data_IF_716654099934
#
_entry.id   IF_716654099934
#
_cell.length_a   1.000
_cell.length_b   1.000
_cell.length_c   1.000
_cell.angle_alpha   90.00
_cell.angle_beta   90.00
_cell.angle_gamma   90.00
#
_symmetry.space_group_name_H-M   'P 1'
#
loop_
_entity.id
_entity.type
_entity.pdbx_description
1 polymer ?
#
# COMPACT_ATOMS: atom_id res chain seq x y z
N UNK A 1 29.65 -19.03 28.90
CA UNK A 1 29.13 -19.19 27.15
C UNK A 1 28.32 -17.61 26.97
N UNK A 2 27.25 -17.72 28.63
CA UNK A 2 26.29 -16.80 27.92
C UNK A 2 26.73 -15.60 27.75
N UNK A 3 28.06 -14.71 28.45
CA UNK A 3 28.38 -13.26 28.25
C UNK A 3 28.82 -12.84 26.96
N UNK A 4 29.30 -13.76 25.80
CA UNK A 4 29.89 -13.84 24.84
C UNK A 4 28.72 -13.78 23.39
N UNK A 5 27.67 -14.71 23.80
CA UNK A 5 26.35 -14.34 23.18
C UNK A 5 26.12 -13.23 23.19
N UNK A 6 25.68 -12.70 24.73
CA UNK A 6 25.23 -11.51 25.00
C UNK A 6 25.94 -10.05 24.29
N UNK A 7 27.50 -10.05 23.99
CA UNK A 7 28.52 -9.17 23.55
C UNK A 7 27.81 -9.55 22.08
N UNK A 8 27.79 -10.13 21.57
CA UNK A 8 27.20 -10.42 19.57
C UNK A 8 25.82 -9.57 19.84
N UNK A 9 24.88 -9.85 20.50
CA UNK A 9 23.91 -9.21 19.91
C UNK A 9 24.01 -7.36 20.45
N UNK A 10 24.44 -7.17 21.12
CA UNK A 10 24.87 -5.65 21.52
C UNK A 10 25.90 -5.19 20.02
N UNK A 11 26.26 -5.81 19.29
CA UNK A 11 27.30 -5.30 18.03
C UNK A 11 27.07 -5.40 16.89
N UNK A 12 25.89 -5.49 16.28
CA UNK A 12 25.46 -5.38 15.02
C UNK A 12 24.81 -3.68 15.17
N UNK A 13 26.03 -3.53 14.92
CA UNK A 13 25.87 -1.63 14.34
C UNK A 13 25.23 -1.52 12.80
N UNK A 14 24.24 -0.69 13.18
CA UNK A 14 23.94 -0.73 11.42
C UNK A 14 25.02 0.03 10.55
N UNK A 15 24.60 -0.23 9.94
CA UNK A 15 26.34 0.45 8.47
C UNK A 15 26.28 1.92 8.65
N UNK A 16 24.97 2.70 9.05
CA UNK A 16 25.12 4.03 9.23
C UNK A 16 25.59 4.45 10.26
N UNK A 17 26.03 3.83 11.16
CA UNK A 17 26.31 3.98 12.42
C UNK A 17 28.07 3.57 12.62
N UNK A 18 28.64 3.18 11.76
CA UNK A 18 29.67 2.79 11.78
C UNK A 18 30.96 3.94 12.05
N UNK A 19 31.16 3.64 13.07
CA UNK A 19 32.48 4.66 13.71
C UNK A 19 31.87 5.17 15.02
N UNK A 20 30.66 5.12 15.40
CA UNK A 20 30.42 5.68 16.61
C UNK A 20 29.62 4.71 17.38
N UNK A 21 29.99 4.50 18.67
CA UNK A 21 29.52 3.10 19.70
C UNK A 21 28.24 4.15 19.95
N UNK A 22 26.96 3.26 19.86
CA UNK A 22 26.01 3.36 20.15
C UNK A 22 25.97 3.81 22.03
N UNK A 23 25.20 4.92 22.53
CA UNK A 23 24.77 5.08 23.48
C UNK A 23 24.71 3.83 24.59
N UNK A 24 25.04 3.57 25.81
CA UNK A 24 25.47 2.46 26.31
C UNK A 24 23.88 1.13 26.47
N UNK A 25 22.95 1.42 26.06
CA UNK A 25 21.57 0.39 26.36
C UNK A 25 20.86 0.33 24.35
N UNK A 26 21.44 -0.06 23.51
CA UNK A 26 20.59 -0.29 22.76
C UNK A 26 21.07 -2.02 22.59
N UNK A 27 19.80 -2.47 22.99
CA UNK A 27 19.85 -3.96 22.63
C UNK A 27 19.06 -4.19 21.50
N UNK A 28 20.13 -4.89 20.39
CA UNK A 28 19.51 -5.47 19.28
C UNK A 28 18.96 -6.95 19.95
N UNK A 29 17.83 -7.36 20.05
CA UNK A 29 17.51 -8.42 20.50
C UNK A 29 17.73 -9.80 19.27
N UNK A 30 18.03 -10.63 19.47
CA UNK A 30 18.26 -12.10 18.92
C UNK A 30 17.51 -13.16 19.68
N UNK A 31 16.67 -13.66 18.94
CA UNK A 31 15.32 -15.03 19.26
C UNK A 31 16.18 -15.84 20.37
N UNK A 32 17.33 -16.05 20.42
CA UNK A 32 17.97 -16.66 21.44
C UNK A 32 18.32 -16.36 22.63
N UNK A 33 17.64 -14.84 22.86
CA UNK A 33 18.03 -13.65 24.01
C UNK A 33 16.80 -14.44 25.30
N UNK A 34 15.43 -14.47 24.46
CA UNK A 34 13.69 -14.70 24.89
C UNK A 34 14.16 -15.52 25.94
N UNK A 35 14.46 -16.50 26.56
CA UNK A 35 14.44 -17.25 27.15
C UNK A 35 15.33 -17.27 28.46
N UNK A 36 16.18 -16.01 28.27
CA UNK A 36 17.25 -16.04 29.10
C UNK A 36 16.61 -15.29 30.42
N UNK A 37 16.36 -15.95 31.95
CA UNK A 37 16.07 -15.41 32.91
C UNK A 37 16.50 -13.66 33.65
N UNK A 38 17.41 -13.89 32.73
CA UNK A 38 18.76 -12.82 33.19
C UNK A 38 18.82 -11.37 32.63
N UNK A 39 17.52 -11.11 31.60
CA UNK A 39 17.98 -9.71 30.38
C UNK A 39 17.36 -8.12 31.30
N UNK A 40 18.51 -7.75 31.53
CA UNK A 40 18.91 -6.42 32.57
C UNK A 40 17.73 -5.28 31.43
N UNK A 41 17.18 -4.24 32.37
CA UNK A 41 16.28 -3.58 32.04
C UNK A 41 16.82 -2.52 31.15
N UNK A 42 16.47 -1.90 29.99
CA UNK A 42 17.09 -1.29 28.48
C UNK A 42 16.28 0.31 28.78
N UNK A 43 17.00 1.07 28.38
CA UNK A 43 16.69 2.52 28.18
C UNK A 43 15.62 2.81 26.48
N UNK A 44 16.23 1.92 25.68
CA UNK A 44 15.74 1.91 24.43
C UNK A 44 15.66 0.52 23.76
N UNK A 45 14.72 0.32 23.20
CA UNK A 45 14.52 -0.96 22.34
C UNK A 45 13.97 -0.72 20.77
N UNK A 46 14.69 -1.56 19.61
CA UNK A 46 14.42 -0.92 18.72
C UNK A 46 14.01 -2.24 17.97
N UNK A 47 12.50 -2.47 18.12
CA UNK A 47 12.04 -3.57 16.96
C UNK A 47 11.73 -3.62 15.80
N UNK A 48 12.83 -4.16 15.07
CA UNK A 48 12.95 -4.49 13.51
C UNK A 48 11.94 -4.99 13.25
N UNK A 49 11.35 -5.04 12.18
CA UNK A 49 9.99 -5.08 11.41
C UNK A 49 9.25 -6.43 11.37
N UNK A 50 10.68 -7.38 10.81
CA UNK A 50 10.92 -8.66 10.69
C UNK A 50 10.29 -9.74 11.83
N UNK A 51 11.35 -9.04 12.82
CA UNK A 51 11.01 -9.83 14.49
C UNK A 51 9.95 -9.46 14.97
N UNK A 52 9.28 -8.11 14.81
CA UNK A 52 8.16 -8.26 15.66
C UNK A 52 6.79 -8.62 15.13
N UNK A 53 6.81 -9.08 12.89
CA UNK A 53 6.13 -10.24 12.96
C UNK A 53 5.89 -11.20 13.11
N UNK A 54 7.13 -11.86 13.75
CA UNK A 54 7.16 -13.44 14.49
C UNK A 54 7.39 -13.53 15.70
N UNK A 55 7.34 -12.36 16.22
CA UNK A 55 7.05 -12.71 17.74
C UNK A 55 5.65 -12.97 18.04
N UNK A 56 5.10 -13.59 19.10
CA UNK A 56 3.47 -13.58 19.80
C UNK A 56 4.08 -12.12 20.63
N UNK A 57 2.10 -12.31 20.77
CA UNK A 57 2.21 -10.41 21.27
C UNK A 57 2.80 -10.71 22.72
N UNK A 58 2.65 -11.60 23.29
CA UNK A 58 3.09 -11.80 24.85
C UNK A 58 4.51 -11.38 24.97
N UNK A 59 5.68 -12.07 23.81
CA UNK A 59 6.92 -12.07 24.11
C UNK A 59 6.89 -9.98 23.44
N UNK A 60 6.42 -9.70 22.78
CA UNK A 60 6.22 -8.11 22.68
C UNK A 60 5.81 -7.54 23.74
N UNK A 61 5.11 -7.99 24.59
CA UNK A 61 5.05 -7.40 25.70
C UNK A 61 5.91 -7.97 26.86
N UNK A 62 6.44 -8.85 26.95
CA UNK A 62 7.85 -8.92 27.70
C UNK A 62 8.98 -8.35 27.21
N UNK A 63 8.79 -8.06 25.81
CA UNK A 63 9.81 -7.11 25.73
C UNK A 63 9.98 -5.74 26.22
N UNK A 64 8.35 -4.96 25.81
CA UNK A 64 8.84 -3.86 26.04
C UNK A 64 8.45 -3.90 27.84
N UNK A 65 8.05 -4.74 28.60
CA UNK A 65 8.09 -4.97 30.60
C UNK A 65 9.72 -4.85 30.55
N UNK A 66 10.99 -4.87 29.38
CA UNK A 66 12.03 -4.50 30.29
C UNK A 66 12.49 -3.07 29.98
N UNK A 67 11.58 -2.46 29.30
CA UNK A 67 12.00 -0.53 29.53
C UNK A 67 12.31 -0.31 30.76
N UNK A 68 13.13 0.60 31.08
CA UNK A 68 12.52 1.15 32.50
C UNK A 68 11.48 2.20 32.28
N UNK A 69 11.64 2.61 33.49
CA UNK A 69 10.41 3.79 33.41
C UNK A 69 10.21 4.78 32.53
N UNK A 70 11.35 5.57 32.31
CA UNK A 70 11.44 6.41 31.14
C UNK A 70 12.19 5.27 29.86
N UNK A 71 11.84 4.29 29.46
CA UNK A 71 12.49 3.80 28.63
C UNK A 71 11.62 4.25 27.22
N UNK A 72 12.45 4.11 26.06
CA UNK A 72 12.04 4.46 24.76
C UNK A 72 11.57 3.00 23.89
N UNK A 73 10.42 2.58 23.26
CA UNK A 73 10.33 1.68 22.16
C UNK A 73 10.26 2.61 20.95
N UNK A 74 10.93 2.08 20.21
CA UNK A 74 10.96 2.32 18.46
C UNK A 74 10.72 1.44 17.63
N UNK A 75 9.32 1.49 16.95
CA UNK A 75 8.89 0.68 16.19
C UNK A 75 9.36 1.19 14.81
N UNK A 76 9.64 0.26 14.01
CA UNK A 76 9.60 0.69 12.12
C UNK A 76 8.42 0.34 11.42
N UNK A 77 7.41 0.24 11.64
CA UNK A 77 6.27 0.09 11.54
C UNK A 77 4.88 1.13 12.54
N UNK A 78 3.55 0.90 12.41
CA UNK A 78 2.79 1.38 12.59
C UNK A 78 1.85 0.47 12.89
N UNK A 79 1.75 -1.02 12.37
CA UNK A 79 1.06 -2.11 12.36
C UNK A 79 1.82 -2.78 13.61
N UNK A 80 2.98 -2.74 13.84
CA UNK A 80 3.41 -3.10 14.66
C UNK A 80 3.23 -3.04 16.62
N UNK A 81 3.61 -1.17 16.11
CA UNK A 81 3.36 -0.58 17.24
C UNK A 81 1.94 -0.64 17.61
N UNK A 82 0.63 -0.63 16.84
CA UNK A 82 -0.38 -0.85 16.97
C UNK A 82 -0.95 -2.26 17.44
N UNK A 83 -0.35 -3.35 16.91
CA UNK A 83 -0.09 -4.72 17.68
C UNK A 83 0.17 -4.55 18.95
N UNK A 84 1.24 -4.19 18.95
CA UNK A 84 1.55 -3.90 20.85
C UNK A 84 1.04 -3.43 21.39
N UNK A 85 -0.03 -2.06 21.73
CA UNK A 85 -0.67 -1.51 21.84
C UNK A 85 -1.63 -1.78 22.24
N UNK A 86 -2.07 -2.29 21.47
CA UNK A 86 -3.99 -2.64 21.26
C UNK A 86 -4.44 -4.51 20.53
N UNK A 87 -3.29 -5.35 20.97
CA UNK A 87 -3.34 -6.61 21.20
C UNK A 87 -3.28 -7.47 19.88
N UNK A 88 -3.49 -8.98 19.53
CA UNK A 88 -2.93 -9.64 18.74
C UNK A 88 -4.34 -9.02 17.72
N UNK A 89 -5.25 -8.80 18.07
CA UNK A 89 -6.73 -9.17 17.04
C UNK A 89 -6.68 -7.53 16.47
N UNK A 90 -5.61 -6.64 16.61
CA UNK A 90 -6.01 -5.18 16.26
C UNK A 90 -5.09 -5.13 14.86
N UNK A 91 -4.18 -6.08 14.51
CA UNK A 91 -4.10 -6.05 12.82
C UNK A 91 -5.32 -6.65 12.28
N UNK A 92 -6.05 -7.83 12.69
CA UNK A 92 -6.85 -8.16 12.16
C UNK A 92 -8.43 -7.29 11.78
N UNK A 93 -8.52 -6.53 13.42
CA UNK A 93 -9.79 -5.48 12.80
C UNK A 93 -9.54 -4.30 11.87
N UNK A 94 -8.21 -3.87 12.02
CA UNK A 94 -7.93 -2.86 11.29
C UNK A 94 -8.14 -3.53 9.32
N UNK A 95 -7.45 -4.25 9.40
CA UNK A 95 -7.81 -5.23 7.83
C UNK A 95 -8.97 -5.07 7.64
N UNK A 96 -10.01 -5.63 8.39
CA UNK A 96 -11.00 -5.72 8.31
C UNK A 96 -12.01 -4.22 8.42
N UNK A 97 -11.66 -3.46 9.51
CA UNK A 97 -12.18 -1.66 8.70
C UNK A 97 -11.60 -0.93 7.41
N UNK A 98 -10.44 -2.02 6.97
CA UNK A 98 -10.07 -1.28 5.47
C UNK A 98 -10.89 -1.74 4.38
N UNK A 99 -11.32 -3.36 4.55
CA UNK A 99 -12.34 -4.49 4.08
C UNK A 99 -13.40 -3.50 3.55
N UNK A 100 -14.22 -2.96 4.94
CA UNK A 100 -15.55 -2.50 5.34
C UNK A 100 -15.58 -0.92 4.53
N UNK A 101 -14.52 -0.27 4.36
CA UNK A 101 -14.00 1.27 3.93
C UNK A 101 -13.89 0.88 2.43
N UNK A 102 -13.05 0.03 1.76
CA UNK A 102 -13.21 -0.32 0.31
C UNK A 102 -14.34 -0.50 -0.17
N UNK A 103 -15.52 -1.36 0.39
CA UNK A 103 -16.32 -1.87 -0.17
C UNK A 103 -17.68 -0.92 0.01
N UNK A 104 -17.60 0.04 0.74
CA UNK A 104 -18.56 0.90 1.33
C UNK A 104 -18.14 2.13 -0.25
N UNK A 105 -16.79 2.53 -0.61
CA UNK A 105 -16.60 3.40 -1.12
C UNK A 105 -16.96 2.26 -3.00
N UNK A 106 -16.84 1.34 -3.02
CA UNK A 106 -17.60 0.34 -3.86
C UNK A 106 -19.08 0.14 -4.58
N UNK A 107 -19.52 0.36 -3.19
CA UNK A 107 -21.12 0.26 -2.99
C UNK A 107 -21.11 2.01 -3.55
N UNK A 108 -20.68 3.50 -2.80
CA UNK A 108 -21.17 4.25 -3.57
C UNK A 108 -20.79 4.42 -5.13
N UNK A 109 -19.78 4.32 -5.55
CA UNK A 109 -19.34 4.28 -7.31
C UNK A 109 -20.31 3.19 -7.74
N UNK A 110 -20.87 2.04 -7.30
CA UNK A 110 -21.84 1.09 -8.17
C UNK A 110 -23.21 1.62 -8.42
N UNK A 111 -23.21 2.91 -7.24
CA UNK A 111 -24.47 3.32 -7.09
C UNK A 111 -24.86 4.90 -7.91
N UNK A 112 -23.70 5.09 -8.67
CA UNK A 112 -23.23 6.01 -9.17
C UNK A 112 -23.52 5.97 -10.80
N UNK A 113 -23.22 4.76 -11.03
CA UNK A 113 -23.38 3.80 -12.27
C UNK A 113 -24.77 3.98 -12.62
N UNK A 114 -24.94 4.46 -14.19
CA UNK A 114 -26.41 4.11 -14.28
C UNK A 114 -27.48 5.74 -13.88
N UNK A 115 -26.91 6.43 -13.52
CA UNK A 115 -27.74 7.95 -13.61
C UNK A 115 -27.39 8.81 -14.41
N UNK A 116 -27.48 10.25 -14.65
CA UNK A 116 -26.73 10.92 -15.46
C UNK A 116 -25.86 11.63 -14.63
N UNK A 117 -24.67 11.07 -14.95
CA UNK A 117 -22.86 11.76 -14.47
C UNK A 117 -22.55 13.14 -14.82
N UNK A 118 -22.24 13.57 -13.12
CA UNK A 118 -21.67 14.42 -12.77
C UNK A 118 -20.51 14.58 -12.26
N UNK A 119 -19.33 14.17 -13.39
CA UNK A 119 -18.30 14.38 -12.19
C UNK A 119 -17.83 15.42 -10.80
N UNK A 120 -18.39 16.27 -10.68
CA UNK A 120 -17.88 17.23 -9.57
C UNK A 120 -18.76 16.78 -8.23
N UNK A 121 -20.40 16.26 -8.51
CA UNK A 121 -21.31 15.88 -7.87
C UNK A 121 -21.06 14.51 -7.36
N UNK A 122 -20.38 13.36 -7.98
CA UNK A 122 -20.05 12.25 -7.84
C UNK A 122 -18.51 12.24 -6.92
N UNK A 123 -17.70 13.44 -6.83
CA UNK A 123 -16.43 13.92 -6.23
C UNK A 123 -16.85 14.50 -4.64
N UNK A 124 -18.06 15.28 -4.44
CA UNK A 124 -18.21 15.42 -3.77
C UNK A 124 -19.20 14.85 -2.79
N UNK A 125 -19.99 13.87 -3.12
CA UNK A 125 -20.21 12.58 -2.52
C UNK A 125 -19.34 11.53 -1.51
N UNK A 126 -18.41 11.32 -2.62
CA UNK A 126 -17.29 10.17 -2.36
C UNK A 126 -16.59 11.38 -1.41
N UNK A 127 -16.18 12.26 -1.24
CA UNK A 127 -15.89 13.59 -0.10
C UNK A 127 -16.45 13.27 1.29
N UNK A 128 -17.46 13.75 1.02
CA UNK A 128 -18.90 13.30 2.30
C UNK A 128 -19.00 12.09 2.52
N UNK A 129 -18.81 10.99 2.03
CA UNK A 129 -18.26 9.43 2.56
C UNK A 129 -17.10 9.59 3.08
N UNK A 130 -16.24 9.57 2.87
CA UNK A 130 -14.54 10.31 3.55
C UNK A 130 -14.95 10.25 4.89
N UNK A 131 -15.11 11.88 4.87
CA UNK A 131 -15.74 12.88 6.15
C UNK A 131 -16.58 12.08 6.97
N UNK A 132 -17.19 11.25 6.49
CA UNK A 132 -18.39 10.22 7.38
C UNK A 132 -17.84 9.21 8.12
N UNK A 133 -16.75 8.97 7.53
CA UNK A 133 -16.24 7.58 8.21
C UNK A 133 -14.92 8.01 8.59
N UNK A 134 -14.48 9.21 9.28
CA UNK A 134 -12.65 9.57 9.09
C UNK A 134 -11.85 9.25 8.84
N UNK A 135 -11.86 8.73 7.17
CA UNK A 135 -11.04 9.05 6.24
C UNK A 135 -10.66 9.97 5.50
N UNK A 136 -9.37 9.57 4.36
CA UNK A 136 -8.93 10.90 4.15
C UNK A 136 -9.94 10.90 2.36
N UNK A 137 -9.57 12.09 1.97
CA UNK A 137 -10.38 12.29 0.37
C UNK A 137 -8.94 11.29 -0.40
N UNK A 138 -8.24 11.34 -0.38
CA UNK A 138 -7.14 10.85 -1.00
C UNK A 138 -6.98 9.21 -0.95
N UNK A 139 -7.45 8.78 0.07
CA UNK A 139 -7.50 7.35 0.34
C UNK A 139 -8.72 6.85 -0.35
N UNK A 140 -9.71 7.32 -0.47
CA UNK A 140 -11.37 7.10 -1.04
C UNK A 140 -10.90 6.99 -2.53
N UNK A 141 -10.05 8.57 -2.97
CA UNK A 141 -10.19 8.71 -4.53
C UNK A 141 -8.76 7.43 -5.02
N UNK A 142 -8.30 6.94 -4.37
CA UNK A 142 -7.08 5.29 -4.67
C UNK A 142 -7.94 4.44 -4.64
N UNK A 143 -9.13 4.22 -3.62
CA UNK A 143 -9.91 3.03 -3.82
C UNK A 143 -10.74 2.99 -4.90
N UNK A 144 -11.22 4.53 -4.87
CA UNK A 144 -12.18 4.68 -6.30
C UNK A 144 -11.54 4.44 -7.65
N UNK A 145 -10.24 4.55 -8.17
CA UNK A 145 -9.81 3.97 -8.88
C UNK A 145 -9.64 2.81 -8.92
N UNK A 146 -9.21 1.90 -8.07
CA UNK A 146 -9.40 0.28 -7.98
C UNK A 146 -10.77 -0.36 -8.08
N UNK A 147 -11.81 0.71 -7.52
CA UNK A 147 -12.85 0.29 -8.00
C UNK A 147 -13.31 0.52 -9.24
N UNK A 148 -12.92 1.20 -9.92
CA UNK A 148 -13.71 1.92 -11.53
C UNK A 148 -12.79 0.54 -12.08
N UNK A 149 -11.31 0.48 -11.90
CA UNK A 149 -10.65 -0.59 -12.30
C UNK A 149 -11.53 -2.36 -12.32
N UNK A 150 -11.88 -2.37 -10.82
CA UNK A 150 -12.51 -3.60 -10.83
C UNK A 150 -14.57 -3.78 -11.59
N UNK A 151 -14.71 -2.57 -12.11
CA UNK A 151 -16.07 -2.77 -12.78
C UNK A 151 -15.81 -3.22 -14.05
N UNK A 152 -14.65 -4.02 -15.06
CA UNK A 152 -14.68 -4.48 -16.02
C UNK A 152 -13.93 -5.93 -15.55
N UNK A 153 -14.19 -6.05 -13.81
CA UNK A 153 -13.75 -7.71 -13.55
C UNK A 153 -15.12 -7.99 -13.14
N UNK A 154 -15.35 -9.16 -12.81
CA UNK A 154 -16.29 -10.16 -12.28
C UNK A 154 -16.70 -9.55 -10.88
N UNK A 155 -18.24 -9.83 -10.86
CA UNK A 155 -18.48 -8.95 -9.52
C UNK A 155 -18.55 -9.78 -8.26
N UNK A 156 -17.63 -8.95 -7.25
CA UNK A 156 -16.85 -9.69 -5.73
C UNK A 156 -18.26 -9.85 -5.48
N UNK A 157 -18.29 -11.14 -4.90
CA UNK A 157 -18.82 -11.73 -3.67
C UNK A 157 -19.61 -10.73 -2.75
N UNK A 158 -21.22 -10.62 -2.44
CA UNK A 158 -21.43 -9.98 -0.87
C UNK A 158 -21.95 -8.35 -1.11
N UNK A 159 -21.97 -8.04 -2.59
CA UNK A 159 -22.53 -6.37 -2.95
C UNK A 159 -23.86 -6.83 -2.51
N UNK A 160 -24.64 -5.65 -2.34
CA UNK A 160 -26.26 -5.51 -1.77
C UNK A 160 -26.84 -5.46 -2.88
N UNK A 161 -28.01 -6.21 -2.84
CA UNK A 161 -29.12 -5.86 -3.88
C UNK A 161 -29.48 -4.86 -4.34
N UNK A 162 -29.89 -4.47 -5.89
CA UNK A 162 -30.36 -3.15 -6.37
C UNK A 162 -29.20 -2.64 -6.55
N UNK A 163 -28.22 -2.92 -6.70
CA UNK A 163 -26.94 -1.87 -7.65
C UNK A 163 -27.32 -2.33 -8.60
N UNK A 164 -26.54 -1.30 -9.68
CA UNK A 164 -26.77 -1.08 -10.98
C UNK A 164 -25.58 -2.38 -12.11
N UNK A 165 -26.13 -3.51 -12.13
CA UNK A 165 -25.50 -4.50 -12.78
C UNK A 165 -23.91 -4.24 -13.69
N UNK A 166 -23.66 -3.41 -13.79
CA UNK A 166 -21.87 -2.61 -14.49
C UNK A 166 -21.13 -3.82 -14.64
N UNK A 167 -20.62 -4.73 -13.75
CA UNK A 167 -20.02 -5.50 -13.98
C UNK A 167 -20.05 -7.02 -14.79
N UNK A 168 -19.10 -6.99 -15.95
CA UNK A 168 -19.60 -8.42 -16.66
C UNK A 168 -19.54 -10.20 -16.04
N UNK A 169 -20.42 -10.76 -16.66
CA UNK A 169 -20.46 -12.19 -15.92
C UNK A 169 -19.47 -12.91 -16.60
N UNK A 170 -18.81 -12.58 -17.74
CA UNK A 170 -17.40 -13.47 -17.69
C UNK A 170 -16.26 -12.23 -17.80
N UNK A 171 -15.10 -13.04 -17.39
CA UNK A 171 -13.88 -12.28 -17.64
C UNK A 171 -13.71 -11.98 -18.92
N UNK A 172 -12.84 -10.73 -19.40
CA UNK A 172 -12.34 -10.65 -20.29
C UNK A 172 -11.09 -11.82 -21.35
N UNK A 173 -11.54 -11.89 -22.43
CA UNK A 173 -10.82 -13.10 -22.94
C UNK A 173 -9.78 -12.90 -23.15
N UNK A 174 -9.01 -11.48 -23.47
CA UNK A 174 -7.37 -11.64 -23.44
C UNK A 174 -7.45 -10.45 -22.57
N UNK A 175 -5.90 -10.27 -22.09
CA UNK A 175 -5.71 -9.01 -21.77
C UNK A 175 -5.73 -7.78 -22.43
N UNK A 176 -5.60 -7.11 -23.63
CA UNK A 176 -6.15 -6.14 -24.67
C UNK A 176 -7.47 -6.04 -24.86
N UNK A 177 -8.06 -6.84 -24.42
CA UNK A 177 -9.98 -6.66 -23.97
C UNK A 177 -10.44 -5.78 -23.09
N UNK A 178 -9.76 -6.35 -22.14
CA UNK A 178 -9.55 -6.08 -20.04
C UNK A 178 -9.46 -4.24 -20.40
N UNK A 179 -8.08 -4.03 -21.28
CA UNK A 179 -7.81 -2.70 -21.06
C UNK A 179 -8.55 -1.83 -22.02
N UNK A 180 -9.04 -2.24 -23.09
CA UNK A 180 -9.83 -1.42 -23.83
C UNK A 180 -11.40 -1.38 -23.47
N UNK A 181 -12.07 -2.22 -22.20
CA UNK A 181 -12.54 -2.07 -21.62
C UNK A 181 -12.46 -1.14 -20.48
N UNK A 182 -11.27 -1.50 -19.62
CA UNK A 182 -10.52 -0.03 -18.59
C UNK A 182 -10.89 1.19 -19.47
N UNK A 183 -10.27 1.30 -20.66
CA UNK A 183 -10.26 2.62 -21.03
C UNK A 183 -11.90 3.40 -20.69
N UNK A 184 -13.02 3.01 -21.37
CA UNK A 184 -14.08 2.88 -21.28
C UNK A 184 -14.85 2.73 -20.37
N UNK A 185 -14.43 2.61 -19.17
CA UNK A 185 -14.54 2.77 -17.71
C UNK A 185 -13.94 4.33 -17.43
N UNK A 186 -12.64 4.62 -17.95
CA UNK A 186 -12.03 5.88 -17.68
C UNK A 186 -12.42 7.10 -18.43
N UNK A 187 -13.24 6.73 -19.79
CA UNK A 187 -13.79 8.08 -20.30
C UNK A 187 -15.23 8.41 -19.39
N UNK A 188 -15.26 7.45 -18.65
CA UNK A 188 -16.63 7.53 -17.72
C UNK A 188 -16.18 8.22 -16.53
N UNK A 189 -15.60 8.03 -15.98
CA UNK A 189 -15.03 8.28 -14.46
C UNK A 189 -14.35 8.87 -14.32
N UNK A 190 -12.84 8.73 -15.82
CA UNK A 190 -11.69 9.41 -14.87
C UNK A 190 -11.59 11.14 -15.38
N UNK A 191 -12.86 11.84 -15.23
CA UNK A 191 -12.69 13.34 -14.40
C UNK A 191 -13.51 13.45 -12.91
N UNK A 192 -13.86 12.40 -12.86
CA UNK A 192 -13.83 11.87 -11.15
C UNK A 192 -12.81 11.89 -10.31
N UNK A 193 -11.99 10.83 -10.64
CA UNK A 193 -10.75 10.31 -10.33
C UNK A 193 -10.11 11.09 -10.20
N UNK A 194 -9.60 12.48 -11.49
CA UNK A 194 -8.40 13.42 -11.67
C UNK A 194 -8.84 14.34 -10.57
N UNK A 195 -10.61 15.16 -10.59
CA UNK A 195 -10.81 15.72 -9.18
C UNK A 195 -10.32 15.28 -7.51
N UNK A 196 -10.41 13.92 -7.69
CA UNK A 196 -9.82 13.36 -6.65
C UNK A 196 -8.44 13.09 -6.28
N UNK A 197 -7.99 12.95 -6.87
CA UNK A 197 -6.12 12.33 -7.21
C UNK A 197 -5.39 13.86 -8.04
N UNK A 198 -5.50 15.21 -7.13
CA UNK A 198 -5.10 16.57 -7.78
C UNK A 198 -3.50 16.16 -7.39
N UNK A 199 -3.17 15.50 -6.24
CA UNK A 199 -1.66 16.12 -5.66
C UNK A 199 -0.74 14.31 -6.36
N UNK A 200 0.61 14.73 -6.46
CA UNK A 200 1.81 13.38 -6.96
C UNK A 200 1.01 12.40 -5.69
N UNK A 201 1.22 13.07 -4.42
CA UNK A 201 1.10 12.07 -3.35
C UNK A 201 -0.08 10.97 -3.39
N UNK A 202 -1.24 11.61 -3.94
CA UNK A 202 -2.61 11.01 -4.01
C UNK A 202 -2.96 9.88 -4.97
N UNK A 203 -2.08 10.38 -6.27
CA UNK A 203 -2.07 9.33 -7.48
C UNK A 203 -0.86 8.48 -7.25
N UNK A 204 0.01 8.42 -6.07
CA UNK A 204 1.32 7.26 -5.97
C UNK A 204 0.23 6.57 -4.87
N UNK A 205 -0.89 7.09 -3.84
CA UNK A 205 -1.58 6.13 -2.88
C UNK A 205 -2.92 5.13 -3.99
N UNK A 206 -3.00 5.36 -5.00
CA UNK A 206 -3.56 5.03 -6.42
C UNK A 206 -2.90 4.11 -6.47
N UNK A 207 -1.99 4.09 -6.82
CA UNK A 207 -1.20 3.07 -7.66
C UNK A 207 -0.64 1.91 -6.88
N UNK A 208 -0.59 2.17 -5.83
CA UNK A 208 -0.58 1.69 -4.41
C UNK A 208 -1.82 0.61 -4.06
N UNK A 209 -3.43 1.17 -4.52
CA UNK A 209 -4.31 0.38 -4.64
C UNK A 209 -4.55 -0.68 -5.45
N UNK A 210 -3.36 -0.16 -7.01
CA UNK A 210 -4.01 -1.19 -8.29
C UNK A 210 -3.03 -1.61 -7.82
N UNK A 211 -1.43 -1.91 -7.30
CA UNK A 211 -1.44 -2.62 -7.01
C UNK A 211 -1.73 -3.86 -6.26
N UNK A 212 -2.06 -3.34 -4.89
CA UNK A 212 -2.75 -4.31 -3.68
C UNK A 212 -4.06 -5.30 -4.86
N UNK A 213 -4.96 -4.53 -5.70
CA UNK A 213 -6.08 -5.01 -6.25
C UNK A 213 -4.99 -6.19 -7.38
N UNK A 214 -4.10 -5.70 -8.12
CA UNK A 214 -3.58 -7.29 -8.57
C UNK A 214 -2.83 -7.97 -7.82
N UNK A 215 -2.15 -7.84 -6.61
CA UNK A 215 -1.16 -9.06 -6.38
C UNK A 215 -2.48 -9.49 -5.21
N UNK A 216 -3.90 -9.36 -5.05
CA UNK A 216 -4.81 -9.69 -4.19
C UNK A 216 -4.37 -9.54 -2.86
N UNK A 217 -3.75 -8.44 -2.83
CA UNK A 217 -3.58 -8.08 -1.45
C UNK A 217 -4.34 -7.27 -0.53
N UNK A 218 -4.72 -7.31 0.44
CA UNK A 218 -5.85 -5.92 1.60
C UNK A 218 -5.50 -5.32 0.99
N UNK A 219 -6.77 -4.34 0.56
CA UNK A 219 -8.10 -4.76 1.60
C UNK A 219 -8.85 -6.15 0.38
N UNK A 220 -7.73 -6.55 -1.35
CA UNK A 220 -8.33 -7.05 -2.20
C UNK A 220 -8.66 -8.49 -2.26
N UNK A 221 -8.31 -8.96 -0.83
CA UNK A 221 -8.15 -10.92 -0.81
C UNK A 221 -8.87 -11.89 -1.22
N UNK A 222 -9.80 -11.54 -1.46
CA UNK A 222 -10.71 -12.08 -2.05
C UNK A 222 -11.42 -12.07 -3.17
N UNK A 223 -10.86 -10.72 -4.17
CA UNK A 223 -11.67 -9.83 -5.44
C UNK A 223 -10.75 -11.11 -6.21
N UNK A 224 -11.49 -11.77 -6.94
CA UNK A 224 -11.59 -12.24 -8.24
C UNK A 224 -11.09 -11.59 -9.75
N UNK A 225 -10.05 -12.10 -10.24
CA UNK A 225 -9.81 -11.14 -11.42
C UNK A 225 -8.90 -10.21 -11.72
N UNK A 226 -8.27 -9.89 -10.27
CA UNK A 226 -7.36 -8.62 -10.30
C UNK A 226 -6.05 -9.02 -10.46
N UNK A 227 -5.28 -10.48 -10.50
CA UNK A 227 -4.66 -10.67 -11.29
C UNK A 227 -4.14 -10.80 -12.49
N UNK A 228 -5.29 -10.56 -13.07
CA UNK A 228 -5.04 -9.97 -14.90
C UNK A 228 -4.65 -8.74 -14.74
N UNK A 229 -4.67 -7.40 -14.22
CA UNK A 229 -3.47 -6.53 -13.64
C UNK A 229 -2.06 -6.79 -13.52
N UNK A 230 -1.97 -7.64 -13.28
CA UNK A 230 -0.94 -8.08 -12.94
C UNK A 230 0.00 -8.38 -14.28
N UNK A 231 -0.68 -9.17 -15.18
CA UNK A 231 0.06 -9.48 -15.99
C UNK A 231 0.16 -8.22 -17.02
N UNK A 232 -0.62 -7.18 -17.20
CA UNK A 232 -0.80 -6.01 -17.82
C UNK A 232 -0.43 -4.65 -17.16
N UNK A 233 0.48 -4.69 -16.21
CA UNK A 233 0.79 -3.55 -15.07
C UNK A 233 1.15 -2.50 -15.97
N UNK A 234 2.25 -2.72 -16.79
CA UNK A 234 3.27 -1.60 -17.54
C UNK A 234 1.76 -1.13 -18.26
N UNK A 235 0.93 -2.02 -19.10
CA UNK A 235 -0.05 -0.96 -20.08
C UNK A 235 -1.39 -0.94 -19.14
N UNK A 236 -1.44 -1.27 -17.96
CA UNK A 236 -2.40 -0.65 -17.07
C UNK A 236 -2.09 0.44 -16.95
N UNK A 237 -0.63 1.08 -16.18
CA UNK A 237 -0.40 2.45 -15.92
C UNK A 237 -0.44 3.02 -17.13
N UNK A 238 -0.06 2.81 -17.96
CA UNK A 238 0.11 3.53 -19.26
C UNK A 238 -1.68 4.02 -19.29
N UNK A 239 -2.62 3.17 -19.40
CA UNK A 239 -3.98 3.75 -19.72
C UNK A 239 -4.38 4.32 -18.88
N UNK A 240 -4.09 4.19 -17.39
CA UNK A 240 -4.40 5.20 -16.18
C UNK A 240 -3.74 6.72 -16.74
N UNK A 241 -2.74 6.63 -17.25
CA UNK A 241 -1.72 8.09 -17.61
C UNK A 241 -2.24 9.16 -19.18
N UNK A 242 -2.69 7.57 -19.65
CA UNK A 242 -3.43 8.65 -21.29
C UNK A 242 -4.94 8.80 -20.76
N UNK A 243 -5.32 8.50 -19.72
CA UNK A 243 -6.59 8.97 -19.09
C UNK A 243 -6.64 9.93 -18.34
N UNK A 244 -5.07 10.94 -18.03
CA UNK A 244 -5.01 12.17 -17.31
C UNK A 244 -5.50 11.68 -15.83
N UNK A 245 -5.62 10.29 -15.24
CA UNK A 245 -5.68 9.58 -14.00
C UNK A 245 -4.79 10.01 -13.01
N UNK A 246 -3.04 9.87 -13.63
CA UNK A 246 -2.12 9.69 -12.97
C UNK A 246 -0.70 10.67 -14.05
N UNK A 247 -0.51 11.32 -13.16
CA UNK A 247 0.63 12.12 -14.16
C UNK A 247 2.37 11.00 -14.29
N UNK A 248 2.86 11.74 -14.86
CA UNK A 248 4.07 10.98 -15.18
C UNK A 248 4.95 11.25 -13.92
N UNK A 249 4.71 12.31 -13.35
CA UNK A 249 6.22 12.94 -12.14
C UNK A 249 5.63 11.50 -11.05
N UNK A 250 3.65 11.56 -11.05
CA UNK A 250 3.62 10.20 -10.04
C UNK A 250 3.64 8.62 -10.18
N UNK A 251 4.10 8.45 -11.31
CA UNK A 251 4.49 6.92 -11.60
C UNK A 251 5.85 7.02 -11.70
N UNK A 252 6.70 7.71 -12.34
CA UNK A 252 7.87 8.05 -11.96
C UNK A 252 8.27 7.71 -10.38
N UNK A 253 7.77 8.81 -9.74
CA UNK A 253 7.85 8.82 -8.04
C UNK A 253 7.65 7.42 -7.11
N UNK A 254 6.54 7.03 -7.63
CA UNK A 254 6.58 5.38 -7.29
C UNK A 254 7.24 4.74 -7.90
N UNK A 255 7.61 4.76 -8.70
CA UNK A 255 8.49 3.32 -9.13
C UNK A 255 10.28 3.96 -7.88
N UNK A 256 10.58 4.72 -8.14
CA UNK A 256 11.52 5.64 -6.87
C UNK A 256 11.44 4.94 -5.92
N UNK A 257 10.25 5.18 -5.23
CA UNK A 257 9.68 4.85 -4.16
C UNK A 257 9.86 3.34 -3.90
N UNK A 258 9.63 2.73 -4.54
CA UNK A 258 9.52 1.18 -4.65
C UNK A 258 10.42 0.51 -4.46
N UNK A 259 11.39 1.17 -5.43
CA UNK A 259 13.02 0.86 -5.51
C UNK A 259 13.64 1.22 -4.61
N UNK A 260 13.60 1.86 -3.63
CA UNK A 260 14.01 2.62 -2.45
C UNK A 260 13.66 1.62 -1.62
N UNK A 261 12.24 1.12 -1.44
CA UNK A 261 11.88 0.21 -0.27
C UNK A 261 12.75 -1.00 -0.64
N UNK A 262 12.37 -1.84 -1.68
CA UNK A 262 13.08 -2.96 -2.53
C UNK A 262 14.72 -3.13 -1.84
N UNK A 263 15.82 -2.11 -1.36
CA UNK A 263 17.09 -1.78 -1.02
C UNK A 263 16.64 -2.24 0.18
N UNK A 264 15.60 -1.78 1.01
CA UNK A 264 15.58 -1.77 2.26
C UNK A 264 15.03 -3.23 2.82
N UNK A 265 14.02 -3.73 2.14
CA UNK A 265 13.63 -5.24 2.01
C UNK A 265 13.42 -5.81 1.04
N UNK A 266 14.55 -6.82 0.59
CA UNK A 266 14.40 -7.26 -0.71
C UNK A 266 13.44 -8.85 -0.81
N UNK A 267 12.80 -9.12 0.22
CA UNK A 267 11.80 -9.84 0.55
C UNK A 267 10.61 -9.29 0.11
N UNK A 268 10.09 -8.03 0.23
CA UNK A 268 9.09 -7.49 -0.32
C UNK A 268 8.55 -7.75 -1.99
N UNK A 269 7.20 -7.90 -1.96
CA UNK A 269 6.33 -8.56 -3.32
C UNK A 269 6.96 -7.36 -4.31
N UNK A 270 7.74 -7.74 -5.09
CA UNK A 270 8.10 -6.64 -6.27
C UNK A 270 7.50 -6.81 -7.31
N UNK A 271 6.21 -8.26 -7.32
CA UNK A 271 5.76 -8.69 -8.92
C UNK A 271 4.78 -7.65 -9.73
N UNK A 272 4.48 -6.56 -9.13
CA UNK A 272 3.73 -5.81 -9.87
C UNK A 272 4.81 -4.88 -10.75
N UNK A 273 5.35 -4.26 -9.64
CA UNK A 273 6.96 -3.04 -10.17
C UNK A 273 7.65 -3.85 -11.36
N UNK A 274 7.96 -4.90 -11.04
CA UNK A 274 8.89 -5.92 -11.76
C UNK A 274 8.22 -6.06 -13.86
N UNK A 275 6.55 -6.00 -13.67
CA UNK A 275 5.99 -5.94 -14.88
C UNK A 275 5.99 -4.45 -15.09
N UNK A 276 5.57 -3.56 -14.42
CA UNK A 276 5.61 -2.04 -14.38
C UNK A 276 6.43 -1.30 -15.23
N UNK A 277 7.75 -1.81 -15.05
CA UNK A 277 9.58 -1.19 -15.03
C UNK A 277 9.62 -0.59 -16.57
N UNK A 278 8.79 -0.90 -17.70
CA UNK A 278 8.84 -1.06 -18.93
C UNK A 278 8.27 0.22 -19.51
N UNK A 279 7.24 0.44 -18.66
CA UNK A 279 6.38 1.81 -18.81
C UNK A 279 7.33 2.93 -18.24
N UNK A 280 7.76 2.84 -16.71
CA UNK A 280 8.38 3.46 -16.29
C UNK A 280 9.77 3.99 -16.54
N UNK A 281 10.39 2.94 -17.38
CA UNK A 281 11.51 3.50 -18.47
C UNK A 281 11.60 4.35 -19.24
N UNK A 282 10.20 3.88 -20.13
CA UNK A 282 9.54 4.78 -21.35
C UNK A 282 9.40 6.48 -20.59
N UNK A 283 9.05 6.55 -19.63
CA UNK A 283 8.41 7.62 -19.59
C UNK A 283 9.72 8.54 -19.12
N UNK A 284 10.81 7.97 -17.99
CA UNK A 284 12.22 8.23 -17.77
C UNK A 284 13.05 8.69 -18.98
N UNK A 285 13.20 8.06 -20.10
CA UNK A 285 13.76 8.42 -21.75
C UNK A 285 12.87 9.48 -22.05
N UNK A 286 11.59 9.28 -21.89
CA UNK A 286 10.84 10.52 -22.64
C UNK A 286 11.24 12.08 -22.23
N UNK A 287 11.09 12.30 -20.85
CA UNK A 287 11.77 13.01 -19.73
C UNK A 287 12.90 13.76 -20.06
N UNK A 288 14.13 12.51 -20.59
CA UNK A 288 15.73 13.03 -20.67
C UNK A 288 15.49 13.83 -22.20
N UNK A 289 14.96 13.50 -23.14
CA UNK A 289 14.80 13.65 -24.54
C UNK A 289 13.82 14.90 -25.19
N UNK A 290 13.58 15.76 -24.15
CA UNK A 290 12.93 16.89 -23.90
C UNK A 290 13.93 18.20 -23.57
N UNK A 291 14.75 18.13 -22.93
CA UNK A 291 16.01 18.78 -21.73
C UNK A 291 17.21 19.34 -23.16
N UNK A 292 17.12 18.10 -24.18
CA UNK A 292 18.37 17.99 -25.08
C UNK A 292 17.77 18.88 -26.46
N UNK A 293 16.89 19.14 -26.67
CA UNK A 293 16.45 19.75 -27.79
C UNK A 293 15.86 21.57 -28.07
N UNK A 294 16.12 21.99 -26.66
CA UNK A 294 15.51 23.67 -26.24
C UNK A 294 17.09 24.35 -26.78
N UNK A 295 18.63 23.71 -27.54
CA UNK A 295 19.52 24.92 -27.85
C UNK A 295 19.53 24.42 -28.98
N UNK A 296 19.07 25.16 -30.46
CA UNK A 296 19.15 25.68 -31.74
C UNK A 296 18.67 26.64 -32.14
#
# INVERSE_FOLDING_TARGET
MVKRLYNQALLTVPDSLKGRAPPLNVLVVDYSSIYGTDCPAVDTLLLQEDLGRLLAWEDLQQFLGRLRRDGTAIFYSLRTLRRAALGPGAEEAEDKAECEYQRDVEVAILGMQGKSRDSEAEAAALKKLAESLGRSFAETGALATACVMSLVLPAPSGLPDGLPKVHPSEPAGTDKDLLAQLAKQLETNGEMLEMMLKKRADQILAINKIEALALSASPFVKRTGGVRYLGAAAKTLQVLYDADVLSEEAVIAWGQQKQAALSLDPDMDARFFEKAKPFISWLEEASSSEEESDEE
#
